data_IF_250104864535
#
_entry.id   IF_250104864535
#
_cell.length_a   1.000
_cell.length_b   1.000
_cell.length_c   1.000
_cell.angle_alpha   90.00
_cell.angle_beta   90.00
_cell.angle_gamma   90.00
#
_symmetry.space_group_name_H-M   'P 1'
#
loop_
_entity.id
_entity.type
_entity.pdbx_description
1 polymer ?
#
# COMPACT_ATOMS: atom_id res chain seq x y z
N UNK A 1 -18.74 11.80 23.10
CA UNK A 1 -18.07 12.63 21.85
C UNK A 1 -16.88 11.70 21.43
N UNK A 2 -16.73 10.80 20.21
CA UNK A 2 -15.65 10.74 19.69
C UNK A 2 -15.44 10.88 18.10
N UNK A 3 -14.11 11.29 17.66
CA UNK A 3 -12.91 10.78 16.98
C UNK A 3 -12.83 11.88 15.94
N UNK A 4 -11.92 13.00 15.97
CA UNK A 4 -11.63 13.87 15.18
C UNK A 4 -10.62 12.38 13.86
N UNK A 5 -11.08 12.85 13.25
CA UNK A 5 -10.26 12.48 11.58
C UNK A 5 -9.44 13.59 11.24
N UNK A 6 -7.83 14.04 11.48
CA UNK A 6 -7.27 14.38 11.42
C UNK A 6 -6.41 13.70 10.36
N UNK A 7 -6.57 13.87 8.72
CA UNK A 7 -6.35 13.20 7.69
C UNK A 7 -4.58 14.18 7.66
N UNK A 8 -3.82 13.46 8.09
CA UNK A 8 -2.60 13.36 8.16
C UNK A 8 -1.94 12.95 6.86
N UNK A 9 -1.43 14.20 6.23
CA UNK A 9 0.14 14.01 5.17
C UNK A 9 1.12 14.03 6.21
N UNK A 10 1.45 12.66 6.03
CA UNK A 10 2.42 12.11 6.54
C UNK A 10 2.91 10.75 5.59
N UNK A 11 3.82 10.82 4.59
CA UNK A 11 3.90 9.62 3.86
C UNK A 11 5.47 9.96 3.03
N UNK A 12 6.27 10.85 3.86
CA UNK A 12 7.25 11.06 3.65
C UNK A 12 8.78 10.55 4.51
N UNK A 13 8.02 10.38 5.57
CA UNK A 13 9.59 9.91 7.06
C UNK A 13 9.08 8.16 7.43
N UNK A 14 8.34 7.62 7.15
CA UNK A 14 8.10 5.95 7.25
C UNK A 14 9.26 5.34 6.14
N UNK A 15 9.75 5.94 5.11
CA UNK A 15 10.57 5.24 3.92
C UNK A 15 11.88 5.68 4.15
N UNK A 16 12.24 6.55 4.97
CA UNK A 16 13.67 6.17 5.42
C UNK A 16 13.90 5.56 6.44
N UNK A 17 13.03 5.60 7.87
CA UNK A 17 13.12 4.13 8.52
C UNK A 17 13.30 2.77 7.91
N UNK A 18 12.40 2.34 7.20
CA UNK A 18 12.39 1.45 6.13
C UNK A 18 13.99 0.85 5.94
N UNK A 19 14.21 1.87 5.12
CA UNK A 19 15.89 2.05 4.42
C UNK A 19 16.79 1.58 5.44
N UNK A 20 16.82 2.36 6.98
CA UNK A 20 17.86 2.06 7.88
C UNK A 20 17.75 0.66 8.31
N UNK A 21 16.26 0.23 8.50
CA UNK A 21 15.82 -0.90 9.37
C UNK A 21 16.30 -2.14 8.25
N UNK A 22 16.09 -2.37 7.06
CA UNK A 22 15.87 -3.31 6.18
C UNK A 22 16.93 -3.17 4.27
N UNK A 23 17.08 -1.80 4.21
CA UNK A 23 18.55 -1.55 2.89
C UNK A 23 17.89 -1.39 2.18
N UNK A 24 16.38 -1.58 1.81
CA UNK A 24 15.93 -1.14 0.72
C UNK A 24 13.92 -0.74 1.35
N UNK A 25 13.26 0.69 0.51
CA UNK A 25 12.54 1.28 1.00
C UNK A 25 11.02 0.77 -0.27
N UNK A 26 10.18 1.16 0.71
CA UNK A 26 8.72 0.73 -0.08
C UNK A 26 9.11 1.56 -1.45
N UNK A 27 9.68 2.50 -1.86
CA UNK A 27 9.45 3.29 -3.30
C UNK A 27 10.20 2.35 -4.08
N UNK A 28 11.54 1.99 -3.77
CA UNK A 28 12.05 1.37 -4.32
C UNK A 28 11.47 -0.22 -4.83
N UNK A 29 10.83 -1.39 -3.82
CA UNK A 29 10.21 -2.07 -3.99
C UNK A 29 8.77 -2.07 -5.32
N UNK A 30 8.00 -0.72 -4.85
CA UNK A 30 7.03 -0.51 -5.96
C UNK A 30 7.85 -0.32 -7.46
N UNK A 31 9.12 0.51 -7.39
CA UNK A 31 9.60 0.83 -9.26
C UNK A 31 10.05 -0.78 -9.56
N UNK A 32 10.59 -1.32 -8.66
CA UNK A 32 10.70 -3.19 -8.98
C UNK A 32 9.58 -3.74 -9.50
N UNK A 33 8.66 -3.69 -8.78
CA UNK A 33 7.14 -4.50 -8.95
C UNK A 33 6.52 -4.07 -10.36
N UNK A 34 7.22 -2.87 -10.80
CA UNK A 34 6.47 -1.38 -11.54
C UNK A 34 7.09 -2.23 -13.34
N UNK A 35 8.39 -1.76 -12.97
CA UNK A 35 9.37 -2.54 -13.97
C UNK A 35 8.93 -4.00 -14.64
N UNK A 36 7.97 -4.51 -14.15
CA UNK A 36 8.22 -6.20 -14.65
C UNK A 36 8.46 -6.77 -16.00
N UNK A 37 9.47 -7.64 -15.78
CA UNK A 37 9.33 -7.90 -17.02
C UNK A 37 11.03 -8.42 -17.24
N UNK A 38 11.69 -8.24 -18.58
CA UNK A 38 13.00 -9.49 -19.09
C UNK A 38 13.85 -7.66 -17.91
N UNK A 39 13.57 -6.22 -18.16
CA UNK A 39 14.07 -5.28 -17.41
C UNK A 39 14.65 -5.16 -16.11
N UNK A 40 13.05 -5.72 -15.66
CA UNK A 40 13.45 -5.80 -14.05
C UNK A 40 14.04 -6.88 -13.37
N UNK A 41 14.09 -7.82 -14.19
CA UNK A 41 14.81 -9.23 -14.21
C UNK A 41 16.60 -8.53 -14.04
N UNK A 42 16.73 -7.40 -14.87
CA UNK A 42 18.47 -7.04 -15.10
C UNK A 42 18.36 -6.03 -13.79
N UNK A 43 17.40 -5.07 -13.91
CA UNK A 43 17.48 -4.09 -12.58
C UNK A 43 17.85 -4.82 -11.31
N UNK A 44 17.03 -6.44 -10.81
CA UNK A 44 17.41 -6.67 -10.19
C UNK A 44 18.12 -7.79 -9.71
N UNK A 45 19.04 -7.94 -10.75
CA UNK A 45 20.39 -8.79 -10.66
C UNK A 45 21.49 -7.56 -10.72
N UNK A 46 21.39 -6.66 -11.30
CA UNK A 46 22.99 -5.97 -11.36
C UNK A 46 22.85 -4.36 -9.38
N UNK A 47 21.19 -4.70 -9.43
CA UNK A 47 21.04 -3.60 -8.01
C UNK A 47 21.34 -4.16 -6.97
N UNK A 48 20.58 -5.71 -6.85
CA UNK A 48 20.61 -6.39 -5.82
C UNK A 48 20.98 -7.68 -5.71
N UNK A 49 21.96 -7.81 -6.87
CA UNK A 49 22.43 -9.56 -6.81
C UNK A 49 21.75 -10.40 -6.65
N UNK A 50 19.97 -10.24 -7.34
CA UNK A 50 19.03 -11.05 -7.72
C UNK A 50 18.25 -11.30 -6.33
N UNK A 51 17.57 -12.49 -6.67
CA UNK A 51 16.64 -13.21 -5.38
C UNK A 51 17.31 -13.24 -4.22
N UNK A 52 18.48 -13.42 -3.93
CA UNK A 52 19.53 -13.83 -2.70
C UNK A 52 19.44 -12.45 -1.99
N UNK A 53 20.32 -11.51 -2.65
CA UNK A 53 20.93 -10.07 -2.51
C UNK A 53 19.41 -9.77 -1.60
N UNK A 54 18.20 -9.69 -2.21
CA UNK A 54 16.84 -8.91 -1.51
C UNK A 54 16.15 -9.62 -0.69
N UNK A 55 16.34 -11.36 -0.62
CA UNK A 55 15.76 -11.52 0.67
C UNK A 55 16.97 -11.26 1.70
N UNK A 56 18.33 -11.24 1.87
CA UNK A 56 19.14 -10.76 2.42
C UNK A 56 18.95 -9.05 3.20
N UNK A 57 18.32 -8.15 2.24
CA UNK A 57 17.27 -7.18 2.34
C UNK A 57 16.46 -7.26 3.59
N UNK A 58 15.92 -7.60 2.78
CA UNK A 58 14.71 -8.20 3.70
C UNK A 58 14.48 -8.68 4.65
N UNK A 59 15.82 -9.49 5.22
CA UNK A 59 16.01 -10.30 6.32
C UNK A 59 15.11 -11.44 6.23
N UNK A 60 14.62 -11.71 5.18
CA UNK A 60 13.41 -13.06 4.66
C UNK A 60 14.64 -14.27 4.04
N UNK A 61 14.13 -15.27 4.41
CA UNK A 61 14.98 -16.34 4.05
C UNK A 61 13.78 -17.17 3.09
N UNK A 62 14.46 -17.34 1.66
CA UNK A 62 13.95 -17.61 0.57
C UNK A 62 13.08 -19.10 0.57
N UNK A 63 13.79 -19.74 1.81
CA UNK A 63 13.44 -21.05 1.47
C UNK A 63 12.31 -21.50 2.45
N UNK A 64 12.63 -20.92 3.95
CA UNK A 64 11.99 -21.41 5.44
C UNK A 64 11.10 -19.89 5.14
N UNK A 65 11.44 -18.69 4.98
CA UNK A 65 10.11 -17.87 4.71
C UNK A 65 11.06 -17.26 6.27
N UNK A 66 9.55 -16.19 6.92
CA UNK A 66 9.86 -15.38 8.16
C UNK A 66 9.84 -16.84 9.58
N UNK A 67 10.96 -16.21 10.46
CA UNK A 67 10.70 -16.51 11.80
C UNK A 67 9.81 -17.06 12.52
N UNK A 68 8.56 -15.93 12.13
CA UNK A 68 7.88 -15.54 13.22
C UNK A 68 7.82 -15.30 14.09
N UNK A 69 8.45 -14.56 14.36
CA UNK A 69 9.00 -13.52 15.97
C UNK A 69 8.01 -12.46 15.67
N UNK A 70 7.78 -11.80 17.00
CA UNK A 70 6.78 -10.93 17.10
C UNK A 70 7.66 -9.77 16.98
N UNK A 71 8.95 -9.55 17.35
CA UNK A 71 9.39 -8.44 17.42
C UNK A 71 9.81 -7.81 15.66
N UNK A 72 10.16 -9.11 15.41
CA UNK A 72 10.16 -8.94 13.75
C UNK A 72 9.12 -8.63 12.75
N UNK A 73 7.81 -8.99 13.09
CA UNK A 73 6.86 -8.71 12.43
C UNK A 73 6.86 -7.09 12.93
N UNK A 74 6.72 -7.03 14.03
CA UNK A 74 6.39 -5.42 14.77
C UNK A 74 7.15 -4.36 13.92
N UNK A 75 8.59 -4.87 13.51
CA UNK A 75 9.22 -3.97 12.97
C UNK A 75 9.03 -3.82 11.67
N UNK A 76 8.49 -5.10 10.66
CA UNK A 76 8.35 -4.73 9.66
C UNK A 76 7.03 -4.34 8.92
N UNK A 77 6.49 -4.12 10.31
CA UNK A 77 4.65 -3.53 10.22
C UNK A 77 4.90 -1.94 10.54
N UNK A 78 5.97 -1.33 11.32
CA UNK A 78 6.51 -0.31 11.29
C UNK A 78 7.14 0.37 9.84
N UNK A 79 8.16 -0.25 9.15
CA UNK A 79 8.97 -0.07 8.01
C UNK A 79 7.82 -0.14 6.77
N UNK A 80 7.15 -1.16 6.60
CA UNK A 80 6.42 -1.25 5.13
C UNK A 80 5.17 -0.96 5.29
N UNK A 81 4.49 -0.62 6.76
CA UNK A 81 2.81 -0.67 6.96
C UNK A 81 2.19 -2.19 6.96
N UNK A 82 0.86 -1.79 7.30
CA UNK A 82 -0.04 -3.15 7.23
C UNK A 82 -0.32 -3.20 5.79
N UNK A 83 -0.61 -4.47 5.20
CA UNK A 83 -1.02 -5.37 3.73
C UNK A 83 -2.72 -5.03 4.54
N UNK A 84 -3.15 -4.14 4.59
CA UNK A 84 -4.44 -4.15 4.51
C UNK A 84 -5.36 -3.40 3.12
N UNK A 85 -5.72 -3.58 2.38
CA UNK A 85 -6.64 -3.08 1.76
C UNK A 85 -8.09 -2.41 2.40
N UNK A 86 -7.69 -1.40 2.61
CA UNK A 86 -8.90 -0.36 3.20
C UNK A 86 -10.07 -1.08 2.38
N UNK A 87 -11.19 -1.43 3.05
CA UNK A 87 -12.37 -1.59 2.44
C UNK A 87 -12.83 -0.12 1.81
N UNK A 88 -13.71 -0.23 0.44
CA UNK A 88 -13.95 0.81 -0.27
C UNK A 88 -15.60 1.16 0.50
N UNK A 89 -14.90 2.33 0.87
CA UNK A 89 -16.30 2.66 1.96
C UNK A 89 -17.68 2.55 0.98
N UNK A 90 -18.48 2.06 1.98
CA UNK A 90 -19.63 1.81 0.86
C UNK A 90 -20.48 2.41 0.75
N UNK A 91 -21.53 2.62 -0.43
CA UNK A 91 -22.61 3.85 -0.13
C UNK A 91 -23.39 3.58 0.49
N UNK A 92 -23.54 4.95 1.44
CA UNK A 92 -24.94 4.82 2.55
C UNK A 92 -25.98 4.36 1.92
N UNK A 93 -27.36 3.65 2.36
CA UNK A 93 -28.36 3.26 1.55
C UNK A 93 -29.55 4.81 1.13
N UNK A 94 -28.77 5.69 1.81
CA UNK A 94 -29.42 7.18 1.93
C UNK A 94 -29.15 7.40 0.86
N UNK A 95 -27.58 7.70 0.25
CA UNK A 95 -27.16 8.76 -1.14
C UNK A 95 -27.75 7.42 -1.94
N UNK A 96 -27.71 6.69 -1.97
CA UNK A 96 -28.46 5.58 -2.79
C UNK A 96 -29.22 5.95 -3.42
N UNK A 97 -30.47 6.19 -2.35
CA UNK A 97 -32.17 7.05 -2.31
C UNK A 97 -31.78 7.71 -2.57
N UNK A 98 -31.02 8.72 -2.57
CA UNK A 98 -31.20 10.49 -3.10
C UNK A 98 -30.34 10.62 -4.33
N UNK A 99 -29.38 9.53 -4.57
CA UNK A 99 -28.99 9.58 -6.36
C UNK A 99 -30.20 9.01 -6.78
N UNK A 100 -30.66 7.75 -6.58
CA UNK A 100 -32.04 7.33 -7.63
C UNK A 100 -33.35 8.37 -7.56
N UNK A 101 -33.54 9.25 -6.43
CA UNK A 101 -34.48 10.35 -6.30
C UNK A 101 -34.17 11.57 -7.17
N UNK A 102 -32.90 11.49 -7.36
CA UNK A 102 -32.58 12.85 -8.18
C UNK A 102 -31.91 12.86 -9.45
N UNK A 103 -32.05 11.23 -10.21
CA UNK A 103 -31.32 10.76 -11.28
C UNK A 103 -32.00 10.96 -12.74
N UNK A 104 -33.47 10.88 -12.51
CA UNK A 104 -34.33 10.82 -14.07
C UNK A 104 -35.42 10.98 -14.15
N UNK A 105 -36.14 11.90 -13.03
CA UNK A 105 -37.79 12.39 -13.99
C UNK A 105 -38.14 13.74 -12.91
N UNK A 106 -37.25 14.43 -12.04
CA UNK A 106 -38.08 15.50 -11.19
C UNK A 106 -37.45 16.72 -11.64
N UNK A 107 -36.22 16.58 -12.33
CA UNK A 107 -35.85 18.42 -12.49
C UNK A 107 -36.29 18.99 -14.00
N UNK A 108 -36.68 18.11 -14.78
CA UNK A 108 -37.23 18.60 -16.51
C UNK A 108 -38.31 18.23 -16.54
N UNK A 109 -39.38 19.01 -15.96
CA UNK A 109 -41.08 19.29 -16.58
C UNK A 109 -41.09 20.89 -15.82
N UNK A 110 -40.58 21.69 -15.72
CA UNK A 110 -40.49 23.69 -15.45
C UNK A 110 -40.20 24.15 -16.91
N UNK A 111 -39.56 23.80 -17.84
CA UNK A 111 -39.62 24.98 -19.00
C UNK A 111 -40.16 24.16 -20.30
N UNK A 112 -41.74 24.30 -20.72
CA UNK A 112 -42.02 24.54 -21.80
C UNK A 112 -43.17 25.51 -21.72
#
# INVERSE_FOLDING_TARGET
>A
MATKKKSTDDNSDSSEDARHAFGISVQELETLIRTRGHEGAKQLNETYGGLNGIGRKLKTNLINGLSGDNNDLSARIAAFGRNKIPPKPRRTILRLVLDALLDVRFVRPIIF
#
